data_IF_740452844758
#
_entry.id   IF_740452844758
#
_cell.length_a   1.000
_cell.length_b   1.000
_cell.length_c   1.000
_cell.angle_alpha   90.00
_cell.angle_beta   90.00
_cell.angle_gamma   90.00
#
_symmetry.space_group_name_H-M   'P 1'
#
loop_
_entity.id
_entity.type
_entity.pdbx_description
1 polymer ?
#
# COMPACT_ATOMS: atom_id res chain seq x y z
N UNK A 1 1.55 -24.30 15.66
CA UNK A 1 1.28 -22.84 15.77
C UNK A 1 1.71 -22.16 14.00
N UNK A 2 0.82 -21.84 13.31
CA UNK A 2 0.89 -20.98 11.90
C UNK A 2 2.02 -20.32 11.95
N UNK A 3 3.24 -19.75 13.12
CA UNK A 3 4.04 -18.62 13.12
C UNK A 3 4.24 -17.83 12.05
N UNK A 4 4.80 -18.55 10.63
CA UNK A 4 5.10 -17.67 9.22
C UNK A 4 3.94 -17.52 9.26
N UNK A 5 3.27 -17.81 8.41
CA UNK A 5 1.58 -17.24 8.16
C UNK A 5 1.28 -16.01 9.38
N UNK A 6 1.69 -16.05 10.32
CA UNK A 6 1.47 -14.58 11.00
C UNK A 6 2.06 -13.56 11.30
N UNK A 7 3.60 -13.77 10.75
CA UNK A 7 4.58 -13.00 10.64
C UNK A 7 4.48 -12.55 9.51
N UNK A 8 4.21 -13.34 8.01
CA UNK A 8 3.91 -12.34 7.04
C UNK A 8 2.44 -11.79 6.92
N UNK A 9 1.63 -12.42 7.84
CA UNK A 9 0.23 -11.28 7.66
C UNK A 9 0.64 -10.20 8.46
N UNK A 10 1.19 -10.17 9.41
CA UNK A 10 1.64 -9.08 10.76
C UNK A 10 2.36 -7.84 9.34
N UNK A 11 3.47 -8.17 8.56
CA UNK A 11 4.14 -7.36 7.87
C UNK A 11 2.65 -6.97 6.66
N UNK A 12 1.62 -7.43 6.04
CA UNK A 12 0.95 -7.23 5.59
C UNK A 12 -0.07 -5.99 5.98
N UNK A 13 -0.45 -6.34 7.00
CA UNK A 13 -1.04 -5.88 7.94
C UNK A 13 -0.56 -3.99 8.27
N UNK A 14 0.35 -4.16 8.61
CA UNK A 14 1.32 -2.92 8.85
C UNK A 14 1.05 -2.10 8.23
N UNK A 15 1.79 -2.71 6.70
CA UNK A 15 1.45 -1.71 5.25
C UNK A 15 0.08 -1.15 5.19
N UNK A 16 -0.75 -2.16 4.69
CA UNK A 16 -2.00 -1.63 4.79
C UNK A 16 -2.59 -0.40 6.24
N UNK A 17 -1.88 -0.69 7.22
CA UNK A 17 -2.05 0.37 8.52
C UNK A 17 -1.23 1.84 8.14
N UNK A 18 -0.27 1.95 7.52
CA UNK A 18 0.41 2.88 7.10
C UNK A 18 -0.53 3.26 5.92
N UNK A 19 -0.89 2.91 5.07
CA UNK A 19 -1.67 3.24 3.86
C UNK A 19 -3.05 3.92 4.18
N UNK A 20 -3.68 3.42 5.56
CA UNK A 20 -4.91 3.59 6.11
C UNK A 20 -4.47 5.36 6.74
N UNK A 21 -3.72 5.39 7.29
CA UNK A 21 -3.13 6.62 8.12
C UNK A 21 -3.00 7.61 6.54
N UNK A 22 -2.19 7.57 5.60
CA UNK A 22 -1.91 8.07 4.99
C UNK A 22 -2.93 8.73 4.34
N UNK A 23 -4.50 7.56 4.35
CA UNK A 23 -6.11 8.05 3.44
C UNK A 23 -6.46 8.73 4.84
N UNK A 24 -6.61 9.44 5.81
CA UNK A 24 -7.26 10.26 6.61
C UNK A 24 -6.71 11.57 6.19
N UNK A 25 -7.99 12.25 6.36
CA UNK A 25 -8.00 14.05 6.44
C UNK A 25 -6.98 14.30 7.33
N UNK A 26 -7.10 13.81 8.79
CA UNK A 26 -6.12 13.81 9.94
C UNK A 26 -4.65 13.58 9.65
N UNK A 27 -4.45 13.03 8.81
CA UNK A 27 -2.82 12.85 8.41
C UNK A 27 -2.68 14.55 7.97
N UNK A 28 -3.60 14.72 6.55
CA UNK A 28 -3.00 15.80 6.19
C UNK A 28 -3.51 16.66 6.73
N UNK A 29 -4.24 17.03 7.04
CA UNK A 29 -4.23 18.23 8.97
C UNK A 29 -2.94 18.41 9.36
N UNK A 30 -1.98 17.91 9.37
CA UNK A 30 -0.75 17.62 10.80
C UNK A 30 -0.23 17.84 9.54
N UNK A 31 0.54 16.81 8.51
CA UNK A 31 1.08 16.99 7.59
C UNK A 31 1.58 18.25 6.78
N UNK A 32 0.42 18.93 5.94
CA UNK A 32 0.14 19.93 5.74
C UNK A 32 0.37 21.41 6.71
N UNK A 33 0.68 20.91 7.95
CA UNK A 33 0.98 21.89 8.71
C UNK A 33 1.69 22.25 9.00
N UNK A 34 2.83 20.89 9.10
CA UNK A 34 4.18 20.71 9.91
C UNK A 34 5.13 21.15 8.29
N UNK A 35 4.78 20.80 7.29
CA UNK A 35 5.74 20.81 5.90
C UNK A 35 4.38 21.11 4.90
N UNK A 36 4.44 22.71 4.58
CA UNK A 36 4.16 23.10 3.82
C UNK A 36 4.13 23.54 2.45
N UNK A 37 5.60 22.83 2.25
CA UNK A 37 6.07 22.81 0.75
C UNK A 37 6.10 21.84 0.19
N UNK A 38 5.62 20.83 0.43
CA UNK A 38 5.12 19.60 0.24
C UNK A 38 3.52 20.20 -0.77
N UNK A 39 2.37 20.91 -0.32
CA UNK A 39 1.26 21.46 -0.71
C UNK A 39 1.34 21.75 -1.89
N UNK A 40 1.09 21.31 -2.82
CA UNK A 40 1.21 21.53 -4.39
C UNK A 40 2.88 21.04 -4.70
N UNK A 41 3.48 20.49 -4.56
CA UNK A 41 4.26 19.27 -5.53
C UNK A 41 3.64 18.33 -6.19
N UNK A 42 4.27 17.98 -7.58
CA UNK A 42 4.12 16.62 -8.51
C UNK A 42 4.39 15.55 -7.90
N UNK A 43 3.20 15.24 -7.80
CA UNK A 43 3.55 14.05 -6.90
C UNK A 43 2.38 13.70 -5.64
N UNK A 44 2.41 15.02 -5.36
CA UNK A 44 1.56 15.27 -3.87
C UNK A 44 0.04 14.38 -3.88
N UNK A 45 -0.40 12.97 -3.55
CA UNK A 45 -0.96 12.62 -3.45
C UNK A 45 -2.43 13.02 -2.10
N UNK A 46 -3.51 13.00 -2.67
CA UNK A 46 -4.70 13.74 -1.87
C UNK A 46 -4.77 12.22 -1.42
N UNK A 47 -5.75 12.56 0.12
CA UNK A 47 -6.51 11.48 0.94
C UNK A 47 -7.49 10.71 -0.07
N UNK A 48 -8.53 11.10 -0.96
CA UNK A 48 -8.81 10.47 -1.66
C UNK A 48 -7.83 9.29 -2.66
N UNK A 49 -6.92 9.90 -3.31
CA UNK A 49 -5.80 8.81 -4.02
C UNK A 49 -5.31 7.82 -3.24
N UNK A 50 -5.14 8.09 -1.73
CA UNK A 50 -4.80 7.08 -0.56
C UNK A 50 -5.87 6.30 -0.98
N UNK A 51 -7.04 6.65 -0.58
CA UNK A 51 -8.17 5.94 -0.18
C UNK A 51 -8.29 4.92 -1.09
N UNK A 52 -7.96 5.20 -2.63
CA UNK A 52 -7.79 4.00 -3.75
C UNK A 52 -6.94 3.14 -3.58
N UNK A 53 -5.22 3.88 -3.03
CA UNK A 53 -4.69 3.00 -3.17
C UNK A 53 -4.78 1.78 -2.08
N UNK A 54 -5.22 2.52 -0.65
CA UNK A 54 -5.91 1.78 0.40
C UNK A 54 -6.82 0.25 -0.17
N UNK A 55 -7.94 0.97 -0.99
CA UNK A 55 -8.73 -0.41 -1.73
C UNK A 55 -7.60 -1.17 -1.97
N UNK A 56 -6.72 -0.44 -3.27
CA UNK A 56 -6.21 -1.40 -4.16
C UNK A 56 -5.32 -2.55 -3.51
N UNK A 57 -4.47 -2.37 -2.59
CA UNK A 57 -3.76 -2.90 -1.74
C UNK A 57 -4.46 -3.96 -0.73
N UNK A 58 -5.62 -3.64 -0.28
CA UNK A 58 -6.48 -4.43 0.70
C UNK A 58 -7.11 -5.64 -0.53
N UNK A 59 -7.46 -5.22 -1.99
CA UNK A 59 -7.68 -6.35 -2.36
C UNK A 59 -6.68 -7.49 -2.95
N UNK A 60 -5.60 -6.82 -2.77
CA UNK A 60 -3.82 -7.48 -3.31
C UNK A 60 -3.56 -8.13 -2.15
N UNK A 61 -3.72 -7.78 -0.45
CA UNK A 61 -3.62 -8.06 0.24
C UNK A 61 -4.35 -9.56 0.97
N UNK A 62 -5.35 -9.77 0.33
CA UNK A 62 -6.73 -10.89 0.48
C UNK A 62 -6.21 -11.82 0.02
N UNK A 63 -5.55 -11.88 -1.08
CA UNK A 63 -5.39 -13.87 -1.94
C UNK A 63 -3.98 -13.87 -1.59
N UNK A 64 -3.33 -13.01 -1.02
CA UNK A 64 -1.49 -13.18 -0.50
C UNK A 64 -1.74 -13.80 0.85
N UNK A 65 -2.20 -13.14 2.10
CA UNK A 65 -2.36 -13.86 2.97
C UNK A 65 -3.31 -14.83 3.13
N UNK A 66 -4.26 -15.00 2.04
CA UNK A 66 -4.90 -16.17 1.69
C UNK A 66 -4.08 -17.88 1.93
N UNK A 67 -2.81 -17.23 1.00
CA UNK A 67 -1.68 -17.89 0.78
C UNK A 67 -0.91 -18.31 1.97
N UNK A 68 -0.19 -17.16 2.27
CA UNK A 68 0.51 -17.52 3.54
C UNK A 68 -0.35 -18.55 4.43
N UNK A 69 -1.57 -18.94 4.64
CA UNK A 69 -2.34 -19.35 6.14
C UNK A 69 -2.07 -20.71 5.02
N UNK A 70 -2.68 -20.88 3.90
CA UNK A 70 -2.84 -22.04 3.28
C UNK A 70 -1.32 -22.79 3.08
N UNK A 71 -0.25 -22.36 2.80
CA UNK A 71 1.01 -22.45 2.54
C UNK A 71 2.00 -23.26 3.96
N UNK A 72 1.64 -22.63 5.10
CA UNK A 72 1.89 -22.85 6.49
C UNK A 72 0.88 -23.64 6.98
N UNK A 73 -0.09 -24.35 6.80
CA UNK A 73 -1.45 -25.21 7.24
C UNK A 73 -0.50 -26.30 6.22
N UNK A 74 -0.06 -26.39 4.99
CA UNK A 74 0.58 -27.51 4.14
C UNK A 74 2.09 -27.80 4.90
N UNK A 75 2.88 -27.21 4.74
CA UNK A 75 4.15 -27.20 5.11
C UNK A 75 4.51 -26.06 5.87
N UNK A 76 5.52 -26.18 7.38
CA UNK A 76 6.16 -24.76 7.50
C UNK A 76 7.45 -24.79 6.81
N UNK A 77 8.02 -25.51 6.23
CA UNK A 77 9.33 -25.47 5.52
C UNK A 77 8.67 -24.93 3.97
N UNK A 78 8.02 -25.08 3.54
CA UNK A 78 7.98 -24.42 2.30
C UNK A 78 7.15 -22.60 2.71
N UNK A 79 6.28 -22.52 3.68
CA UNK A 79 5.96 -21.51 4.17
C UNK A 79 6.98 -19.99 4.18
N UNK A 80 7.95 -20.62 4.39
CA UNK A 80 9.34 -19.32 4.24
C UNK A 80 9.33 -18.68 3.33
N UNK A 81 10.07 -20.04 2.17
CA UNK A 81 10.39 -19.32 0.76
C UNK A 81 9.04 -18.57 0.24
N UNK A 82 8.11 -19.48 0.27
CA UNK A 82 6.98 -19.12 -0.53
C UNK A 82 6.52 -17.94 -0.20
N UNK A 83 5.98 -17.79 1.14
CA UNK A 83 5.84 -16.43 1.89
C UNK A 83 6.92 -15.33 1.37
N UNK A 84 8.23 -15.39 1.40
CA UNK A 84 8.94 -14.44 1.22
C UNK A 84 9.08 -13.93 -0.43
N UNK A 85 8.55 -14.92 -1.45
CA UNK A 85 8.45 -14.62 -2.56
C UNK A 85 6.88 -13.93 -2.75
N UNK A 86 6.09 -14.14 -2.29
CA UNK A 86 4.78 -13.70 -2.19
C UNK A 86 4.83 -12.10 -1.74
N UNK A 87 5.51 -12.12 -0.74
CA UNK A 87 5.65 -10.75 0.26
C UNK A 87 6.20 -9.90 -1.08
N UNK A 88 7.42 -9.88 -1.97
CA UNK A 88 8.23 -9.55 -2.89
C UNK A 88 7.04 -9.30 -3.81
N UNK A 89 6.31 -10.05 -4.24
CA UNK A 89 5.01 -9.91 -5.12
C UNK A 89 3.94 -8.66 -5.00
N UNK A 90 3.47 -8.76 -3.66
CA UNK A 90 2.84 -7.84 -2.91
C UNK A 90 3.19 -6.44 -3.15
N UNK A 91 4.65 -6.32 -2.60
CA UNK A 91 5.52 -5.12 -2.88
C UNK A 91 5.33 -4.35 -3.92
N UNK A 92 5.41 -5.20 -5.38
CA UNK A 92 5.81 -4.77 -6.29
C UNK A 92 4.67 -4.76 -6.74
N UNK A 93 3.66 -5.02 -6.74
CA UNK A 93 1.99 -4.38 -6.71
C UNK A 93 1.25 -3.49 -6.26
N UNK A 94 1.52 -3.22 -5.22
CA UNK A 94 1.43 -2.10 -4.22
C UNK A 94 2.80 -0.74 -4.52
N UNK A 95 3.47 -0.87 -5.25
CA UNK A 95 4.60 -0.22 -5.49
C UNK A 95 3.89 0.44 -7.29
N UNK A 96 3.44 -0.50 -8.09
CA UNK A 96 2.63 -0.12 -8.52
C UNK A 96 1.09 0.36 -8.98
N UNK A 97 0.73 0.27 -8.12
CA UNK A 97 -0.93 0.80 -7.74
C UNK A 97 -0.87 2.37 -7.61
N UNK A 98 0.60 2.60 -6.69
CA UNK A 98 1.07 3.89 -5.95
C UNK A 98 1.68 5.03 -7.10
N UNK A 99 2.15 4.03 -8.04
CA UNK A 99 3.16 4.85 -9.17
C UNK A 99 1.72 5.30 -9.93
N UNK A 100 0.86 4.02 -10.63
CA UNK A 100 -0.36 4.73 -11.60
C UNK A 100 -1.31 6.16 -10.79
N UNK A 101 -1.38 5.56 -9.49
CA UNK A 101 -1.97 6.76 -9.17
C UNK A 101 -1.41 8.46 -8.96
N UNK A 102 -0.03 8.65 -8.45
CA UNK A 102 0.84 9.33 -8.55
C UNK A 102 0.99 9.69 -10.70
N UNK A 103 0.66 8.98 -11.43
CA UNK A 103 1.17 9.17 -12.99
C UNK A 103 -0.35 10.14 -13.08
N UNK A 104 -1.18 9.35 -12.51
CA UNK A 104 -2.59 9.98 -12.90
C UNK A 104 -2.38 11.62 -12.45
N UNK A 105 -2.02 11.61 -11.15
CA UNK A 105 -2.78 12.86 -10.42
C UNK A 105 -1.57 13.85 -11.25
N UNK A 106 -0.10 13.62 -11.56
CA UNK A 106 0.57 14.61 -12.35
C UNK A 106 -0.27 14.65 -13.60
N UNK A 107 -0.56 13.81 -14.41
CA UNK A 107 -1.67 14.21 -15.91
C UNK A 107 -2.71 14.95 -15.45
N UNK A 108 -3.60 15.34 -14.44
CA UNK A 108 -4.43 16.25 -13.90
C UNK A 108 -3.91 17.41 -13.60
N UNK A 109 -2.57 17.98 -13.13
CA UNK A 109 -1.94 18.58 -12.81
C UNK A 109 -1.73 19.24 -13.94
N UNK A 110 -0.61 18.63 -15.10
CA UNK A 110 -0.33 19.38 -16.29
C UNK A 110 -1.32 19.80 -17.40
N UNK A 111 -2.80 19.09 -17.31
CA UNK A 111 -3.73 19.85 -18.01
C UNK A 111 -4.49 20.87 -17.00
N UNK A 112 -4.20 21.14 -15.96
CA UNK A 112 -4.88 22.33 -15.81
C UNK A 112 -3.67 23.72 -15.51
N UNK A 113 -2.42 22.99 -15.41
CA UNK A 113 -1.16 24.19 -15.08
C UNK A 113 -0.80 25.06 -16.31
N UNK A 114 -2.32 24.98 -17.59
CA UNK A 114 -1.96 26.20 -18.51
C UNK A 114 -2.86 27.22 -18.89
N UNK A 115 -3.16 27.37 -17.29
CA UNK A 115 -4.59 28.65 -17.40
C UNK A 115 -3.54 29.53 -16.29
#
# INVERSE_FOLDING_TARGET
>A
MPVVALVYTAIVVIELIIIWVKSTEFFYYFHDRFDPANVGNLGYLGPQNWRRILRGAAIAAAPVVGVFWLTDYISEFYAVPVGFVLLALYNVMLRGIISAEVSEERRKDWRYGWY
#
